data_IF_176288248623
#
_entry.id   IF_176288248623
#
_cell.length_a   1.000
_cell.length_b   1.000
_cell.length_c   1.000
_cell.angle_alpha   90.00
_cell.angle_beta   90.00
_cell.angle_gamma   90.00
#
_symmetry.space_group_name_H-M   'P 1'
#
loop_
_entity.id
_entity.type
_entity.pdbx_description
1 polymer ?
#
# COMPACT_ATOMS: atom_id res chain seq x y z
N UNK A 1 82.11 -30.63 -7.99
CA UNK A 1 82.46 -30.94 -6.26
C UNK A 1 81.00 -30.13 -5.74
N UNK A 2 80.52 -30.64 -5.14
CA UNK A 2 79.52 -30.40 -4.40
C UNK A 2 79.65 -29.55 -3.42
N UNK A 3 79.08 -28.81 -2.49
CA UNK A 3 78.05 -29.30 -1.90
C UNK A 3 76.43 -28.71 -1.22
N UNK A 4 75.74 -29.12 -0.79
CA UNK A 4 74.58 -28.56 -0.42
C UNK A 4 75.09 -28.00 0.78
N UNK A 5 74.20 -27.51 2.06
CA UNK A 5 72.73 -27.06 2.25
C UNK A 5 72.10 -25.75 2.40
N UNK A 6 71.13 -25.34 3.03
CA UNK A 6 70.68 -25.41 4.36
C UNK A 6 69.04 -24.83 4.25
N UNK A 7 68.25 -25.55 4.62
CA UNK A 7 66.80 -25.47 5.20
C UNK A 7 66.68 -24.32 5.92
N UNK A 8 66.05 -23.42 5.74
CA UNK A 8 65.40 -22.95 7.02
C UNK A 8 63.44 -22.54 6.66
N UNK A 9 63.25 -23.73 7.15
CA UNK A 9 61.65 -23.06 7.46
C UNK A 9 60.89 -22.46 8.09
N UNK A 10 60.72 -21.02 8.02
CA UNK A 10 59.57 -20.45 8.46
C UNK A 10 58.20 -20.39 8.31
N UNK A 11 57.74 -20.97 9.63
CA UNK A 11 56.36 -21.66 9.79
C UNK A 11 56.11 -20.01 10.18
N UNK A 12 54.80 -19.27 8.75
CA UNK A 12 54.09 -18.13 9.45
C UNK A 12 52.57 -18.81 9.49
N UNK A 13 52.65 -18.64 10.60
CA UNK A 13 50.94 -19.01 11.12
C UNK A 13 50.01 -17.56 10.66
N UNK A 14 49.77 -17.81 9.83
CA UNK A 14 48.47 -16.88 9.35
C UNK A 14 46.97 -16.93 10.08
N UNK A 15 47.05 -16.24 11.41
CA UNK A 15 45.72 -16.37 11.65
C UNK A 15 44.38 -15.45 10.91
N UNK A 16 44.27 -16.36 10.15
CA UNK A 16 42.90 -15.67 9.31
C UNK A 16 41.14 -15.61 10.30
N UNK A 17 41.75 -14.29 10.80
CA UNK A 17 40.57 -14.07 11.77
C UNK A 17 39.02 -13.51 10.65
N UNK A 18 38.51 -13.88 10.34
CA UNK A 18 37.26 -14.41 9.20
C UNK A 18 35.89 -13.79 10.42
N UNK A 19 36.27 -12.31 10.66
CA UNK A 19 35.50 -11.50 11.08
C UNK A 19 33.98 -11.59 10.36
N UNK A 20 33.10 -12.24 9.48
CA UNK A 20 32.08 -12.15 9.20
C UNK A 20 31.52 -11.23 9.52
N UNK A 21 31.18 -9.91 8.96
CA UNK A 21 30.04 -9.08 9.35
C UNK A 21 29.18 -9.80 8.22
N UNK A 22 28.54 -10.40 9.34
CA UNK A 22 27.02 -10.47 8.58
C UNK A 22 26.00 -9.33 8.68
N UNK A 23 26.29 -8.25 8.08
CA UNK A 23 25.46 -7.60 7.48
C UNK A 23 24.03 -7.49 7.29
N UNK A 24 22.91 -8.42 8.01
CA UNK A 24 21.81 -8.42 8.09
C UNK A 24 21.22 -7.40 7.18
N UNK A 25 20.66 -8.15 5.60
CA UNK A 25 20.17 -7.13 5.14
C UNK A 25 18.50 -6.99 5.89
N UNK A 26 18.23 -5.71 6.06
CA UNK A 26 17.15 -5.99 6.25
C UNK A 26 16.09 -5.66 5.42
N UNK A 27 15.44 -6.90 4.85
CA UNK A 27 14.66 -6.63 3.85
C UNK A 27 13.83 -6.03 4.37
N UNK A 28 13.47 -4.20 3.83
CA UNK A 28 12.43 -3.90 3.36
C UNK A 28 11.39 -4.96 3.23
N UNK A 29 10.35 -5.12 4.39
CA UNK A 29 9.44 -5.85 4.01
C UNK A 29 8.55 -4.73 2.79
N UNK A 30 7.81 -5.40 1.82
CA UNK A 30 7.11 -4.81 1.23
C UNK A 30 5.63 -4.32 1.45
N UNK A 31 6.12 -2.77 1.51
CA UNK A 31 4.78 -1.83 1.66
C UNK A 31 3.18 -2.69 1.33
N UNK A 32 2.17 -3.06 2.60
CA UNK A 32 1.31 -4.39 2.00
C UNK A 32 0.74 -3.49 0.70
N UNK A 33 0.90 -4.61 -0.01
CA UNK A 33 -0.24 -4.18 -1.74
C UNK A 33 -1.46 -3.54 -1.17
N UNK A 34 -1.83 -2.98 -1.94
CA UNK A 34 -3.74 -1.96 -2.11
C UNK A 34 -4.21 -3.35 -2.04
N UNK A 35 -5.30 -3.30 -1.16
CA UNK A 35 -6.58 -4.00 -1.38
C UNK A 35 -7.64 -3.63 -2.15
N UNK A 36 -8.37 -4.61 -3.08
CA UNK A 36 -9.47 -3.84 -3.64
C UNK A 36 -10.67 -5.18 -3.49
N UNK A 37 -11.65 -5.04 -4.28
CA UNK A 37 -12.66 -5.60 -4.21
C UNK A 37 -13.15 -6.32 -5.57
N UNK A 38 -13.54 -7.80 -5.29
CA UNK A 38 -13.77 -8.48 -7.05
C UNK A 38 -15.13 -9.18 -6.72
N UNK A 39 -15.40 -9.60 -7.86
CA UNK A 39 -16.67 -10.64 -7.90
C UNK A 39 -17.07 -11.10 -9.23
N UNK A 40 -17.18 -12.28 -9.60
CA UNK A 40 -16.52 -12.80 -10.76
C UNK A 40 -18.27 -12.63 -11.66
N UNK A 41 -18.01 -12.83 -13.29
CA UNK A 41 -19.04 -12.75 -14.14
C UNK A 41 -19.99 -11.34 -13.88
N UNK A 42 -19.77 -10.27 -13.40
CA UNK A 42 -20.28 -8.89 -13.51
C UNK A 42 -20.20 -8.37 -14.60
N UNK A 43 -20.65 -7.36 -15.23
CA UNK A 43 -20.26 -6.39 -16.41
C UNK A 43 -19.51 -5.38 -15.31
N UNK A 44 -18.73 -4.41 -16.16
CA UNK A 44 -18.13 -3.26 -15.45
C UNK A 44 -19.08 -2.47 -14.98
N UNK A 45 -20.10 -2.26 -16.23
CA UNK A 45 -21.01 -1.16 -15.42
C UNK A 45 -21.49 -1.47 -14.10
N UNK A 46 -21.78 -2.67 -13.98
CA UNK A 46 -22.36 -3.65 -12.51
C UNK A 46 -21.32 -3.22 -11.97
N UNK A 47 -19.70 -3.62 -12.04
CA UNK A 47 -18.85 -3.23 -10.88
C UNK A 47 -18.72 -1.83 -10.91
N UNK A 48 -19.18 -0.66 -11.25
CA UNK A 48 -18.70 0.38 -10.92
C UNK A 48 -20.36 1.31 -10.29
N UNK A 49 -21.16 0.61 -10.93
CA UNK A 49 -22.81 0.97 -10.26
C UNK A 49 -22.49 0.52 -9.18
N UNK A 50 -22.69 -0.69 -8.67
CA UNK A 50 -22.16 -1.21 -7.16
C UNK A 50 -21.56 -0.87 -5.95
N UNK A 51 -19.95 -0.15 -6.82
CA UNK A 51 -18.61 0.53 -6.03
C UNK A 51 -19.05 2.26 -5.66
N UNK A 52 -20.48 2.45 -6.46
CA UNK A 52 -20.65 3.89 -6.34
C UNK A 52 -21.82 4.17 -5.24
N UNK A 53 -22.99 3.20 -5.77
CA UNK A 53 -23.83 2.83 -4.63
C UNK A 53 -23.56 2.35 -3.34
N UNK A 54 -22.92 1.66 -3.35
CA UNK A 54 -21.90 1.45 -1.87
C UNK A 54 -20.93 2.46 -0.70
N UNK A 55 -20.65 3.50 -1.80
CA UNK A 55 -19.88 4.62 -1.43
C UNK A 55 -20.93 5.03 -0.68
N UNK A 56 -22.03 5.85 -1.73
CA UNK A 56 -22.85 6.54 -1.32
C UNK A 56 -23.82 6.22 0.28
N UNK A 57 -24.07 4.98 0.24
CA UNK A 57 -24.73 3.87 1.27
C UNK A 57 -23.48 4.44 2.30
N UNK A 58 -22.49 4.02 2.55
CA UNK A 58 -21.31 4.43 3.59
C UNK A 58 -21.36 6.15 3.88
N UNK A 59 -20.94 6.99 2.92
CA UNK A 59 -21.34 8.00 3.53
C UNK A 59 -22.58 8.58 4.13
N UNK A 60 -23.91 8.12 3.52
CA UNK A 60 -24.95 8.14 4.36
C UNK A 60 -25.82 7.80 5.55
N UNK A 61 -24.52 6.74 5.79
CA UNK A 61 -24.97 6.16 6.72
C UNK A 61 -24.01 6.45 8.24
N UNK A 62 -22.92 6.99 7.76
CA UNK A 62 -22.44 7.27 8.61
C UNK A 62 -21.67 8.41 8.91
N UNK A 63 -22.11 9.17 10.39
CA UNK A 63 -21.82 10.51 10.47
C UNK A 63 -20.13 10.49 10.40
N UNK A 64 -19.45 11.50 9.02
CA UNK A 64 -18.23 11.67 9.59
C UNK A 64 -17.76 12.92 10.17
N UNK A 65 -16.82 12.68 10.99
CA UNK A 65 -16.52 13.82 11.58
C UNK A 65 -15.13 14.78 10.90
N UNK A 66 -15.97 15.94 9.99
CA UNK A 66 -14.22 16.57 9.63
C UNK A 66 -13.99 17.66 10.28
N UNK A 67 -12.60 17.73 10.35
CA UNK A 67 -12.08 19.09 11.61
C UNK A 67 -13.18 20.43 10.20
N UNK A 68 -13.38 21.28 11.28
CA UNK A 68 -13.42 22.81 10.67
C UNK A 68 -12.62 23.49 10.11
N UNK A 69 -12.36 24.45 9.32
CA UNK A 69 -11.43 25.21 8.40
C UNK A 69 -11.30 26.08 10.24
N UNK A 70 -11.46 26.93 10.38
CA UNK A 70 -12.00 27.28 11.74
C UNK A 70 -10.82 26.66 13.08
N UNK A 71 -11.17 25.21 12.51
CA UNK A 71 -9.91 24.27 13.90
C UNK A 71 -8.58 24.73 13.19
N UNK A 72 -8.20 24.63 12.03
CA UNK A 72 -7.02 24.10 11.45
C UNK A 72 -6.85 25.86 11.58
N UNK A 73 -7.30 27.01 11.70
CA UNK A 73 -6.94 28.24 11.36
C UNK A 73 -6.50 28.65 13.00
N UNK A 74 -7.08 28.31 13.79
CA UNK A 74 -7.08 28.29 15.66
C UNK A 74 -6.24 27.55 16.18
N UNK A 75 -5.17 26.93 15.46
CA UNK A 75 -4.24 25.91 15.98
C UNK A 75 -2.88 27.64 15.43
N UNK A 76 -3.21 28.48 15.18
CA UNK A 76 -2.32 29.50 14.37
C UNK A 76 -1.83 30.63 15.61
N UNK A 77 -0.59 31.18 15.46
CA UNK A 77 0.27 32.24 15.59
C UNK A 77 1.42 32.48 15.09
N UNK A 78 1.47 31.49 13.95
CA UNK A 78 3.25 31.38 13.01
C UNK A 78 2.93 31.70 11.57
N UNK A 79 4.23 31.80 10.98
CA UNK A 79 4.26 32.19 9.50
C UNK A 79 3.34 31.28 8.67
N UNK A 80 2.81 32.19 7.46
CA UNK A 80 1.81 31.81 6.36
C UNK A 80 2.22 30.51 5.78
N UNK A 81 3.67 30.07 5.54
CA UNK A 81 4.21 29.25 4.81
C UNK A 81 3.60 27.75 5.74
N UNK A 82 3.99 27.98 7.12
CA UNK A 82 3.79 27.11 8.12
C UNK A 82 2.60 26.44 8.06
N UNK A 83 1.46 27.87 8.33
CA UNK A 83 0.21 27.41 7.86
C UNK A 83 -0.04 26.49 6.65
N UNK A 84 -0.04 26.79 5.76
CA UNK A 84 -0.05 26.73 4.17
C UNK A 84 -0.05 25.19 4.30
N UNK A 85 1.25 24.39 5.14
CA UNK A 85 2.13 23.51 4.94
C UNK A 85 1.11 22.41 5.92
N UNK A 86 0.97 22.80 7.43
CA UNK A 86 -0.16 22.44 8.24
C UNK A 86 -1.34 21.86 7.30
N UNK A 87 -2.30 22.92 6.77
CA UNK A 87 -3.22 22.50 6.05
C UNK A 87 -2.93 21.61 5.07
N UNK A 88 -2.11 21.33 4.18
CA UNK A 88 -2.19 20.56 3.26
C UNK A 88 -1.58 19.03 4.13
N UNK A 89 -1.14 19.10 5.29
CA UNK A 89 -0.89 17.71 5.89
C UNK A 89 -2.28 17.36 6.51
N UNK A 90 -3.04 18.38 7.04
CA UNK A 90 -4.36 18.33 7.82
C UNK A 90 -5.15 17.48 7.13
N UNK A 91 -5.50 18.14 5.75
CA UNK A 91 -6.60 17.46 4.30
C UNK A 91 -6.32 16.36 4.44
N UNK A 92 -4.93 15.90 4.22
CA UNK A 92 -4.27 14.55 4.04
C UNK A 92 -4.87 13.66 5.24
N UNK A 93 -4.42 13.96 6.59
CA UNK A 93 -5.14 12.80 7.37
C UNK A 93 -6.38 13.29 7.71
N UNK A 94 -7.32 14.08 7.22
CA UNK A 94 -8.87 14.03 7.20
C UNK A 94 -9.47 13.40 6.36
N UNK A 95 -8.83 12.98 5.18
CA UNK A 95 -8.81 12.59 4.20
C UNK A 95 -8.71 10.96 4.42
N UNK A 96 -8.35 10.84 5.18
CA UNK A 96 -7.48 9.32 5.71
C UNK A 96 -8.49 8.89 6.45
N UNK A 97 -8.99 10.02 7.85
CA UNK A 97 -9.97 9.27 8.94
C UNK A 97 -11.25 9.53 8.19
N UNK A 98 -11.49 9.82 7.39
CA UNK A 98 -12.78 9.89 6.78
C UNK A 98 -12.94 8.44 5.55
N UNK A 99 -12.32 8.33 5.07
CA UNK A 99 -11.81 7.09 4.52
C UNK A 99 -11.85 5.70 5.85
N UNK A 100 -11.24 5.55 7.16
CA UNK A 100 -11.49 4.56 8.11
C UNK A 100 -12.96 5.02 8.51
N UNK A 101 -13.60 5.91 8.06
CA UNK A 101 -14.94 5.83 9.11
C UNK A 101 -15.62 5.00 8.20
N UNK A 102 -15.60 5.59 6.84
CA UNK A 102 -15.98 5.09 5.64
C UNK A 102 -16.37 3.68 5.42
N UNK A 103 -15.00 2.95 5.73
CA UNK A 103 -14.70 1.06 5.32
C UNK A 103 -15.26 0.52 5.75
N UNK A 104 -15.63 0.38 7.00
CA UNK A 104 -16.98 -0.85 7.61
C UNK A 104 -18.27 -0.81 6.60
N UNK A 105 -18.59 0.23 6.91
CA UNK A 105 -19.91 0.32 6.01
C UNK A 105 -19.99 -0.18 4.69
N UNK A 106 -19.13 0.67 3.94
CA UNK A 106 -18.59 0.24 2.47
C UNK A 106 -18.41 -1.27 2.54
N UNK A 107 -17.32 -1.88 3.20
CA UNK A 107 -17.33 -3.36 3.20
C UNK A 107 -18.46 -4.12 3.16
N UNK A 108 -19.24 -3.87 4.22
CA UNK A 108 -20.98 -4.32 4.72
C UNK A 108 -21.33 -4.63 3.66
N UNK A 109 -21.47 -3.13 2.47
CA UNK A 109 -22.61 -3.26 1.74
C UNK A 109 -21.91 -4.08 0.45
N UNK A 110 -20.59 -3.87 0.31
CA UNK A 110 -20.07 -4.74 -1.02
C UNK A 110 -19.88 -6.27 -0.83
N UNK A 111 -19.82 -6.70 0.67
CA UNK A 111 -19.94 -8.22 1.26
C UNK A 111 -21.19 -8.68 0.61
N UNK A 112 -22.57 -8.11 1.18
CA UNK A 112 -23.38 -7.97 0.78
C UNK A 112 -24.50 -7.99 -0.79
N UNK A 113 -23.38 -7.29 -1.84
CA UNK A 113 -23.31 -7.89 -3.20
C UNK A 113 -22.73 -8.41 -3.48
N UNK A 114 -22.53 -9.78 -2.71
CA UNK A 114 -21.17 -11.04 -3.00
C UNK A 114 -20.23 -10.55 -3.63
N UNK A 115 -19.11 -9.01 -3.36
CA UNK A 115 -17.69 -9.18 -3.47
C UNK A 115 -17.11 -9.69 -2.14
N UNK A 116 -16.09 -10.13 -2.72
CA UNK A 116 -14.76 -10.76 -1.77
C UNK A 116 -13.59 -9.58 -1.88
N UNK A 117 -12.74 -9.30 -0.50
CA UNK A 117 -11.70 -8.85 -1.04
C UNK A 117 -10.42 -9.48 -1.12
N UNK A 118 -9.64 -8.95 -1.80
CA UNK A 118 -8.58 -9.38 -2.64
C UNK A 118 -7.65 -8.68 -2.18
N UNK A 119 -5.92 -8.71 -2.51
CA UNK A 119 -4.52 -8.42 -2.37
C UNK A 119 -4.32 -8.04 -3.51
N UNK A 120 -3.33 -7.17 -3.70
CA UNK A 120 -3.05 -6.72 -5.17
C UNK A 120 -1.48 -7.36 -4.42
N UNK A 121 -0.85 -7.86 -6.03
CA UNK A 121 0.40 -7.68 -5.70
C UNK A 121 1.34 -6.64 -5.94
N UNK A 122 2.73 -6.86 -5.67
CA UNK A 122 3.05 -5.73 -5.89
C UNK A 122 3.90 -5.14 -7.26
N UNK A 123 3.47 -6.46 -8.04
CA UNK A 123 3.37 -5.64 -9.69
C UNK A 123 2.00 -5.26 -10.02
N UNK A 124 0.86 -5.53 -9.86
CA UNK A 124 -0.06 -4.91 -9.80
C UNK A 124 -0.31 -3.73 -9.28
N UNK A 125 0.15 -3.33 -7.95
CA UNK A 125 0.24 -2.21 -7.37
C UNK A 125 0.61 -1.01 -8.06
N UNK A 126 1.84 -1.65 -8.35
CA UNK A 126 3.08 -0.46 -9.05
C UNK A 126 2.55 0.28 -10.33
N UNK A 127 1.77 -1.32 -11.00
CA UNK A 127 0.80 -0.65 -12.40
C UNK A 127 -0.43 0.16 -12.29
N UNK A 128 -0.95 -0.18 -11.12
CA UNK A 128 -2.14 0.56 -10.27
C UNK A 128 -1.66 2.03 -10.22
N UNK A 129 -0.68 2.22 -9.64
CA UNK A 129 0.25 3.68 -9.05
C UNK A 129 0.50 4.68 -10.71
N UNK A 130 0.65 3.63 -11.88
CA UNK A 130 1.17 4.24 -12.63
C UNK A 130 -0.47 5.27 -13.56
N UNK A 131 -1.77 4.93 -13.30
CA UNK A 131 -2.80 5.40 -13.76
C UNK A 131 -3.26 6.35 -12.62
N UNK A 132 -3.84 7.37 -13.39
CA UNK A 132 -4.54 8.58 -13.37
C UNK A 132 -5.59 8.24 -12.06
N UNK A 133 -5.64 8.04 -11.13
CA UNK A 133 -6.82 8.53 -10.31
C UNK A 133 -7.93 8.95 -10.58
N UNK A 134 -8.97 8.01 -10.42
CA UNK A 134 -10.89 8.40 -11.46
C UNK A 134 -10.57 8.33 -12.77
N UNK A 135 -9.67 7.59 -13.35
CA UNK A 135 -9.67 7.50 -14.80
C UNK A 135 -10.31 6.28 -14.83
N UNK A 136 -10.97 5.94 -16.34
CA UNK A 136 -11.53 4.95 -16.67
C UNK A 136 -10.15 3.75 -17.04
N UNK A 137 -9.39 4.59 -17.18
CA UNK A 137 -8.40 3.17 -17.37
C UNK A 137 -8.06 1.91 -16.33
N UNK A 138 -7.85 3.25 -15.11
CA UNK A 138 -7.69 3.04 -13.71
C UNK A 138 -8.33 2.14 -13.25
N UNK A 139 -9.96 2.65 -13.65
CA UNK A 139 -11.16 1.59 -13.24
C UNK A 139 -11.31 0.06 -13.76
N UNK A 140 -10.97 0.38 -15.37
CA UNK A 140 -10.81 -0.53 -16.32
C UNK A 140 -9.71 -1.83 -15.72
N UNK A 141 -8.69 -1.11 -15.31
CA UNK A 141 -7.55 -2.20 -14.71
C UNK A 141 -8.13 -2.86 -13.67
N UNK A 142 -8.63 -2.27 -12.82
CA UNK A 142 -8.83 -2.37 -11.43
C UNK A 142 -9.99 -3.93 -11.64
N UNK A 143 -11.12 -3.52 -12.49
CA UNK A 143 -11.84 -4.45 -12.85
C UNK A 143 -11.62 -5.22 -13.28
N UNK A 144 -10.47 -5.44 -14.23
CA UNK A 144 -9.89 -6.94 -14.98
C UNK A 144 -9.38 -7.91 -14.10
N UNK A 145 -9.18 -7.43 -13.21
CA UNK A 145 -8.71 -7.91 -11.97
C UNK A 145 -9.33 -8.90 -10.91
N UNK A 146 -10.70 -7.56 -10.59
CA UNK A 146 -11.75 -7.66 -9.61
C UNK A 146 -13.02 -9.09 -10.22
N UNK A 147 -13.13 -9.43 -11.96
CA UNK A 147 -13.36 -10.99 -12.41
C UNK A 147 -12.70 -12.11 -12.61
N UNK A 148 -11.48 -11.66 -12.23
CA UNK A 148 -10.36 -12.98 -12.94
C UNK A 148 -10.86 -13.96 -11.58
N UNK A 149 -11.33 -14.82 -11.74
CA UNK A 149 -11.27 -16.24 -10.67
C UNK A 149 -10.29 -16.42 -10.30
N UNK A 150 -8.64 -16.43 -10.72
CA UNK A 150 -7.74 -16.86 -10.58
C UNK A 150 -7.26 -15.85 -9.43
N UNK A 151 -7.42 -14.51 -10.05
CA UNK A 151 -6.88 -13.41 -9.03
C UNK A 151 -7.60 -13.78 -7.57
N UNK A 152 -9.29 -14.26 -7.68
CA UNK A 152 -9.81 -14.15 -6.33
C UNK A 152 -9.13 -15.35 -5.79
N UNK A 153 -9.14 -16.39 -6.08
CA UNK A 153 -9.07 -17.39 -5.87
C UNK A 153 -7.09 -17.41 -5.03
N UNK A 154 -6.23 -16.61 -5.76
CA UNK A 154 -4.98 -16.90 -5.44
C UNK A 154 -4.73 -15.53 -4.26
N UNK A 155 -5.34 -15.01 -4.23
CA UNK A 155 -5.12 -12.95 -3.69
C UNK A 155 -6.12 -12.89 -2.57
N UNK A 156 -7.24 -13.65 -2.53
CA UNK A 156 -8.74 -13.74 -1.81
C UNK A 156 -7.98 -13.38 -0.05
N UNK A 157 -8.82 -12.69 0.56
CA UNK A 157 -8.62 -12.24 1.97
C UNK A 157 -9.55 -12.91 2.62
#
# INVERSE_FOLDING_TARGET
>A
MRPFPLRLAILALAVTGAGGLLAGAVQAQPAPGGRSWGKPGISFLQYRTDAVECAWLAGSATPVSVPTVDQVFAMDGQDIFEVIESAKRSQYRTFNNVADQLEPALETCLRGRGYRPFKLTDVQDAQLKQLKRGSTSRHRYLYGLAIDPEVLKGQGL
#
